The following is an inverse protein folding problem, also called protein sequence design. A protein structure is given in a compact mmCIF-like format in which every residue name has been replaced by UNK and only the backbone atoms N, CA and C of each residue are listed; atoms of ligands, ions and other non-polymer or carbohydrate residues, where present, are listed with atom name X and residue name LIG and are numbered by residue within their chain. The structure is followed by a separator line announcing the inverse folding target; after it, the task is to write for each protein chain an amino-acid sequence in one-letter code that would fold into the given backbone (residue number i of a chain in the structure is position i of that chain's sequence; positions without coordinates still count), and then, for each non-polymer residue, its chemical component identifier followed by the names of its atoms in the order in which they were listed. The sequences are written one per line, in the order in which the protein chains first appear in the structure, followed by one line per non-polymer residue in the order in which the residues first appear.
data_IF_236891050491
#
_entry.id   IF_236891050491
#
_cell.length_a   1.000
_cell.length_b   1.000
_cell.length_c   1.000
_cell.angle_alpha   90.00
_cell.angle_beta   90.00
_cell.angle_gamma   90.00
#
_symmetry.space_group_name_H-M   'P 1'
#
loop_
_entity.id
_entity.type
_entity.pdbx_description
1 polymer ?
#
# COMPACT_ATOMS: atom_id res chain seq x y z
N UNK A 1 46.75 -9.41 -52.45
CA UNK A 1 47.02 -10.84 -51.13
C UNK A 1 47.09 -9.84 -49.83
N UNK A 2 46.39 -9.78 -49.34
CA UNK A 2 44.55 -10.76 -48.48
C UNK A 2 44.88 -10.94 -47.30
N UNK A 3 43.84 -9.87 -46.90
CA UNK A 3 42.64 -10.31 -46.17
C UNK A 3 43.20 -10.00 -44.39
N UNK A 4 42.75 -8.47 -43.95
CA UNK A 4 41.97 -8.38 -42.86
C UNK A 4 41.69 -9.72 -41.62
N UNK A 5 42.22 -9.51 -40.33
CA UNK A 5 41.94 -9.97 -39.21
C UNK A 5 40.34 -9.53 -38.69
N UNK A 6 39.94 -10.68 -38.93
CA UNK A 6 38.52 -10.44 -38.27
C UNK A 6 37.82 -10.95 -36.95
N UNK A 7 38.19 -10.11 -35.83
CA UNK A 7 37.75 -10.03 -34.72
C UNK A 7 36.55 -9.93 -34.25
N UNK A 8 35.11 -10.45 -35.01
CA UNK A 8 33.51 -10.79 -34.46
C UNK A 8 33.46 -10.81 -32.82
N UNK A 9 33.31 -9.46 -32.34
CA UNK A 9 32.59 -9.44 -31.09
C UNK A 9 30.91 -9.33 -30.65
N UNK A 10 30.76 -11.49 -31.04
CA UNK A 10 29.58 -11.32 -31.09
C UNK A 10 28.33 -10.31 -30.52
N UNK A 11 27.20 -9.46 -31.06
CA UNK A 11 26.70 -8.67 -30.02
C UNK A 11 25.76 -9.25 -29.19
N UNK A 12 25.95 -10.36 -28.91
CA UNK A 12 24.79 -11.78 -28.04
C UNK A 12 25.87 -11.55 -26.87
N UNK A 13 26.68 -11.45 -26.63
CA UNK A 13 27.92 -11.18 -24.96
C UNK A 13 27.42 -9.82 -24.48
N UNK A 14 27.52 -8.99 -25.47
CA UNK A 14 27.40 -7.67 -24.54
C UNK A 14 25.67 -7.20 -23.99
N UNK A 15 24.80 -7.87 -24.95
CA UNK A 15 23.58 -8.15 -24.23
C UNK A 15 23.17 -8.94 -23.11
N UNK A 16 24.02 -9.54 -22.67
CA UNK A 16 23.74 -11.21 -22.03
C UNK A 16 24.75 -10.22 -20.50
N UNK A 17 25.46 -9.28 -20.94
CA UNK A 17 26.18 -8.62 -19.52
C UNK A 17 25.59 -7.63 -18.97
N UNK A 18 24.80 -6.61 -20.36
CA UNK A 18 23.87 -5.76 -19.49
C UNK A 18 22.55 -5.89 -19.20
N UNK A 19 22.06 -7.08 -19.87
CA UNK A 19 20.69 -7.72 -18.66
C UNK A 19 21.40 -8.20 -17.00
N UNK A 20 22.23 -8.37 -16.56
CA UNK A 20 22.91 -8.85 -15.55
C UNK A 20 23.26 -7.52 -14.79
N UNK A 21 23.88 -6.67 -15.27
CA UNK A 21 23.96 -5.38 -15.09
C UNK A 21 22.68 -4.79 -14.74
N UNK A 22 21.28 -4.65 -15.37
CA UNK A 22 20.13 -4.30 -15.39
C UNK A 22 19.73 -4.71 -14.00
N UNK A 23 19.75 -6.07 -14.18
CA UNK A 23 18.76 -6.83 -12.74
C UNK A 23 19.69 -6.59 -11.48
N UNK A 24 20.89 -6.21 -11.45
CA UNK A 24 21.90 -5.98 -10.33
C UNK A 24 21.49 -4.66 -9.59
N UNK A 25 21.07 -3.44 -10.53
CA UNK A 25 20.50 -2.33 -10.48
C UNK A 25 19.11 -2.31 -10.31
N UNK A 26 18.04 -3.22 -10.54
CA UNK A 26 16.98 -3.22 -10.16
C UNK A 26 16.66 -3.76 -8.63
N UNK A 27 17.45 -4.62 -8.71
CA UNK A 27 17.93 -5.09 -6.86
C UNK A 27 18.61 -4.04 -5.85
N UNK A 28 19.42 -3.25 -6.28
CA UNK A 28 19.61 -2.21 -5.35
C UNK A 28 18.62 -0.84 -5.28
N UNK A 29 18.22 -0.52 -6.20
CA UNK A 29 17.36 0.27 -6.17
C UNK A 29 15.75 0.08 -5.50
N UNK A 30 15.97 -0.92 -5.06
CA UNK A 30 14.64 -1.76 -4.27
C UNK A 30 14.53 -1.44 -2.90
N UNK A 31 16.07 -0.83 -2.04
CA UNK A 31 15.81 -0.52 -0.80
C UNK A 31 16.27 0.60 -0.29
N UNK A 32 16.19 1.78 -1.73
CA UNK A 32 16.06 3.37 -1.53
C UNK A 32 14.66 3.95 -1.28
N UNK A 33 13.76 2.63 -1.47
CA UNK A 33 12.36 3.70 -1.56
C UNK A 33 11.04 3.62 -0.99
N UNK A 34 12.08 2.45 0.37
CA UNK A 34 11.57 2.66 1.86
C UNK A 34 11.55 4.08 2.49
N UNK A 35 12.49 5.55 2.33
CA UNK A 35 12.94 6.40 3.13
C UNK A 35 11.76 7.43 2.87
N UNK A 36 11.23 7.25 1.43
CA UNK A 36 10.31 8.83 1.50
C UNK A 36 9.17 8.57 1.46
N UNK A 37 8.30 7.77 1.46
CA UNK A 37 7.27 7.15 2.19
C UNK A 37 6.98 7.68 3.54
N UNK A 38 8.29 6.60 4.22
CA UNK A 38 8.67 6.58 5.59
C UNK A 38 8.67 7.96 6.23
N UNK A 39 9.61 9.29 5.64
CA UNK A 39 9.93 10.58 6.37
C UNK A 39 8.54 11.35 6.63
N UNK A 40 7.38 10.61 5.56
CA UNK A 40 5.81 12.16 5.82
C UNK A 40 4.18 11.36 6.08
N UNK A 41 4.35 9.88 6.47
CA UNK A 41 3.43 9.87 7.67
C UNK A 41 3.92 10.09 8.53
N UNK A 42 4.88 9.78 9.18
CA UNK A 42 5.46 10.98 10.56
C UNK A 42 5.34 12.05 10.24
N UNK A 43 4.95 13.03 9.18
CA UNK A 43 4.72 13.94 9.27
C UNK A 43 3.22 14.77 9.54
N UNK A 44 2.65 13.75 8.78
CA UNK A 44 0.69 14.35 8.88
C UNK A 44 0.65 13.74 10.44
N UNK A 45 0.83 13.05 11.01
CA UNK A 45 0.75 12.66 12.50
C UNK A 45 2.03 14.15 13.06
N UNK A 46 1.00 14.86 13.55
CA UNK A 46 1.94 16.15 14.34
C UNK A 46 1.68 15.16 15.66
N UNK A 47 3.14 14.88 15.71
CA UNK A 47 3.52 14.19 17.31
C UNK A 47 3.94 15.59 17.54
N UNK A 48 3.43 16.00 18.78
CA UNK A 48 4.30 17.06 19.79
C UNK A 48 5.48 16.11 20.40
N UNK A 49 5.93 16.15 20.81
CA UNK A 49 7.43 15.98 21.45
C UNK A 49 7.01 15.22 22.90
N UNK A 50 7.28 13.65 22.66
CA UNK A 50 6.57 12.51 23.48
C UNK A 50 5.46 11.22 23.00
N UNK A 51 6.50 10.44 22.00
CA UNK A 51 6.06 9.69 20.93
C UNK A 51 5.18 8.69 21.48
N UNK A 52 3.95 9.29 21.04
CA UNK A 52 2.59 8.08 21.58
C UNK A 52 2.65 7.26 21.14
N UNK A 53 2.86 5.88 21.33
CA UNK A 53 2.75 4.88 20.56
C UNK A 53 1.23 4.43 20.14
N UNK A 54 0.76 4.67 18.36
CA UNK A 54 -0.30 4.04 18.03
C UNK A 54 -0.59 3.54 17.89
N UNK A 55 -2.08 2.90 17.39
CA UNK A 55 -2.70 1.67 17.50
C UNK A 55 -3.07 2.02 16.17
N UNK A 56 -2.12 1.04 14.94
CA UNK A 56 -3.20 1.11 13.73
C UNK A 56 -3.74 -0.47 13.76
N UNK A 57 -4.85 0.03 12.29
CA UNK A 57 -5.48 -1.12 11.41
C UNK A 57 -4.95 -1.21 10.15
N UNK A 58 -4.52 -2.02 9.91
CA UNK A 58 -3.94 -2.42 8.41
C UNK A 58 -4.58 -3.52 7.84
N UNK A 59 -5.36 -2.41 6.62
CA UNK A 59 -6.56 -3.14 5.66
C UNK A 59 -5.82 -3.44 4.24
N UNK A 60 -5.77 -4.81 3.96
CA UNK A 60 -5.47 -4.51 2.62
C UNK A 60 -6.13 -6.13 1.90
N UNK A 61 -6.38 -6.26 1.01
CA UNK A 61 -6.28 -7.66 0.89
C UNK A 61 -4.71 -8.79 0.13
N UNK A 62 -4.98 -9.61 -0.27
CA UNK A 62 -3.43 -9.94 -0.73
C UNK A 62 -3.16 -9.94 -2.14
N UNK A 63 -2.52 -10.31 -2.62
CA UNK A 63 -1.89 -9.57 -3.58
C UNK A 63 -0.87 -8.60 -3.75
N UNK A 64 -1.21 -7.48 -4.81
CA UNK A 64 -0.73 -6.41 -4.84
C UNK A 64 -0.95 -4.99 -3.58
N UNK A 65 -1.97 -4.78 -3.52
CA UNK A 65 -2.36 -4.79 -2.04
C UNK A 65 -1.31 -4.54 -0.69
N UNK A 66 -1.62 -6.48 -0.64
CA UNK A 66 -0.28 -6.74 0.75
C UNK A 66 0.92 -6.20 0.49
N UNK A 67 1.55 -6.58 -1.06
CA UNK A 67 3.01 -6.07 -1.08
C UNK A 67 3.47 -4.42 -0.94
N UNK A 68 2.01 -3.84 -1.38
CA UNK A 68 2.11 -2.37 -0.73
C UNK A 68 1.93 -1.74 0.34
N UNK A 69 0.80 -2.81 0.80
CA UNK A 69 1.35 -2.47 2.71
C UNK A 69 2.24 -2.98 3.26
N UNK A 70 2.97 -4.04 2.96
CA UNK A 70 4.71 -4.38 3.07
C UNK A 70 5.70 -3.32 3.10
N UNK A 71 5.42 -2.44 2.24
CA UNK A 71 6.70 -1.80 1.66
C UNK A 71 6.70 -0.63 2.62
N UNK A 72 5.37 -0.20 3.43
CA UNK A 72 4.95 0.30 4.57
C UNK A 72 5.87 0.10 6.07
N UNK A 73 6.43 -1.02 5.82
CA UNK A 73 7.23 -1.76 7.29
C UNK A 73 7.59 -1.09 8.14
N UNK A 74 9.21 0.04 7.57
CA UNK A 74 9.30 0.71 8.05
C UNK A 74 8.94 1.75 8.93
N UNK A 75 7.58 2.33 8.56
CA UNK A 75 6.62 2.95 9.37
C UNK A 75 5.59 1.95 10.35
N UNK A 76 4.79 1.01 9.63
CA UNK A 76 3.97 0.19 10.98
C UNK A 76 4.54 -0.41 11.71
N UNK A 77 6.10 -0.83 11.43
CA UNK A 77 6.56 -1.74 12.42
C UNK A 77 6.71 -1.27 13.84
N UNK A 78 7.08 0.21 14.16
CA UNK A 78 7.43 1.06 14.93
C UNK A 78 6.07 1.40 16.61
N UNK A 79 4.68 1.10 15.61
CA UNK A 79 3.08 0.73 16.36
C UNK A 79 3.07 -0.52 16.71
N UNK A 80 1.88 -0.09 17.39
CA UNK A 80 0.71 -1.30 18.09
C UNK A 80 0.39 -1.14 16.68
N UNK A 81 -0.26 -2.63 15.74
CA UNK A 81 -0.60 -3.11 14.72
C UNK A 81 -1.54 -3.78 15.09
N UNK A 82 -3.03 -4.00 13.94
CA UNK A 82 -3.77 -5.24 13.42
C UNK A 82 -3.77 -5.44 11.95
N UNK A 83 -3.82 -6.62 11.85
CA UNK A 83 -3.89 -6.85 10.31
C UNK A 83 -6.00 -6.90 9.98
N UNK A 84 -6.41 -6.50 8.87
CA UNK A 84 -7.73 -7.33 8.58
C UNK A 84 -7.39 -7.50 7.07
N UNK A 85 -7.00 -8.74 6.66
CA UNK A 85 -6.92 -8.77 5.27
C UNK A 85 -7.68 -10.87 5.10
N UNK A 86 -7.96 -10.83 3.95
CA UNK A 86 -8.13 -12.64 3.11
C UNK A 86 -6.90 -13.42 3.61
N UNK A 87 -7.23 -14.76 3.75
CA UNK A 87 -6.64 -15.75 3.91
C UNK A 87 -6.22 -16.03 2.67
N UNK A 88 -4.64 -15.94 2.75
CA UNK A 88 -4.28 -16.47 1.00
C UNK A 88 -2.55 -17.22 1.54
N UNK A 89 -1.99 -17.57 0.60
CA UNK A 89 -0.34 -18.21 0.60
C UNK A 89 0.84 -16.96 0.93
N UNK A 90 0.26 -15.64 0.71
CA UNK A 90 1.26 -14.72 0.77
C UNK A 90 0.87 -13.95 2.28
N UNK A 91 -0.47 -13.64 2.53
CA UNK A 91 -0.90 -13.59 3.76
C UNK A 91 -0.90 -14.54 4.97
N UNK A 92 -0.66 -15.49 4.56
CA UNK A 92 -1.04 -16.74 5.61
C UNK A 92 1.00 -16.60 7.04
N UNK A 93 1.94 -15.65 6.37
CA UNK A 93 3.25 -15.16 7.28
C UNK A 93 2.52 -14.20 7.74
N UNK A 94 1.03 -13.67 8.26
CA UNK A 94 0.84 -13.00 9.41
C UNK A 94 0.16 -14.14 10.46
N UNK A 95 -0.02 -15.52 9.87
CA UNK A 95 -0.70 -16.23 10.99
C UNK A 95 -0.45 -16.14 12.57
N UNK A 96 0.92 -16.47 12.55
CA UNK A 96 1.78 -16.62 13.61
C UNK A 96 2.68 -15.51 14.28
N UNK A 97 2.95 -14.46 13.85
CA UNK A 97 3.69 -12.92 13.84
C UNK A 97 3.25 -12.21 14.04
N UNK A 98 1.71 -11.80 13.93
CA UNK A 98 0.61 -10.63 14.08
C UNK A 98 -0.90 -10.81 14.22
N UNK A 99 -1.43 -9.98 14.88
CA UNK A 99 -2.84 -10.33 15.70
C UNK A 99 -3.63 -9.87 13.92
N UNK A 100 -4.20 -10.99 13.20
CA UNK A 100 -5.01 -10.54 12.31
C UNK A 100 -6.70 -11.35 12.56
N UNK A 101 -7.73 -10.42 11.84
CA UNK A 101 -8.76 -10.31 11.43
C UNK A 101 -9.04 -11.26 10.15
N UNK A 102 -9.41 -11.90 9.98
CA UNK A 102 -9.35 -12.70 8.60
C UNK A 102 -10.81 -12.58 8.07
N UNK A 103 -10.90 -12.00 6.91
CA UNK A 103 -12.25 -11.61 6.49
C UNK A 103 -12.15 -12.43 5.15
N UNK A 104 -13.57 -13.18 4.55
CA UNK A 104 -13.49 -13.74 3.59
C UNK A 104 -13.39 -12.56 2.11
N UNK A 105 -12.55 -13.17 1.17
CA UNK A 105 -12.04 -12.59 0.24
C UNK A 105 -13.18 -12.44 -0.50
N UNK A 106 -13.26 -10.66 -0.99
CA UNK A 106 -13.84 -9.91 -1.49
C UNK A 106 -13.82 -9.96 -3.15
N UNK A 107 -14.90 -10.21 -4.17
CA UNK A 107 -14.21 -10.63 -5.43
C UNK A 107 -14.80 -8.95 -6.30
N UNK A 108 -13.74 -8.28 -6.44
CA UNK A 108 -13.57 -7.10 -7.44
C UNK A 108 -15.09 -6.78 -7.79
N UNK A 109 -15.88 -5.79 -7.48
CA UNK A 109 -17.22 -5.21 -7.89
C UNK A 109 -18.12 -6.43 -7.11
N UNK A 110 -17.88 -6.92 -6.21
CA UNK A 110 -19.00 -7.42 -5.77
C UNK A 110 -19.44 -7.24 -4.22
N UNK A 111 -20.29 -5.92 -4.73
CA UNK A 111 -21.10 -4.78 -3.88
C UNK A 111 -22.38 -5.26 -2.74
N UNK A 112 -22.52 -6.51 -2.93
CA UNK A 112 -23.39 -7.50 -2.26
C UNK A 112 -22.36 -8.00 -1.11
N UNK A 113 -21.41 -8.57 -0.98
CA UNK A 113 -20.22 -8.95 -0.46
C UNK A 113 -19.78 -7.51 0.70
N UNK A 114 -19.65 -6.56 0.04
CA UNK A 114 -19.14 -5.54 0.66
C UNK A 114 -20.25 -5.17 1.66
N UNK A 115 -21.38 -4.79 1.29
CA UNK A 115 -22.67 -4.72 2.16
C UNK A 115 -22.72 -5.94 3.26
N UNK A 116 -23.11 -6.64 2.70
CA UNK A 116 -22.87 -8.29 4.28
C UNK A 116 -21.91 -8.41 4.87
N UNK A 117 -20.42 -7.71 4.67
CA UNK A 117 -19.63 -7.81 5.76
C UNK A 117 -19.23 -6.25 6.73
N UNK A 118 -20.25 -4.94 6.23
CA UNK A 118 -20.46 -4.27 7.37
C UNK A 118 -20.84 -4.20 8.91
N UNK A 119 -21.38 -4.94 8.60
CA UNK A 119 -21.64 -5.20 10.29
C UNK A 119 -20.28 -6.18 11.01
N UNK A 120 -19.46 -6.69 10.14
CA UNK A 120 -18.79 -7.29 11.51
C UNK A 120 -17.32 -6.18 11.33
N UNK A 121 -17.48 -5.36 10.19
CA UNK A 121 -16.29 -4.73 9.88
C UNK A 121 -16.82 -3.35 10.85
N UNK A 122 -17.64 -2.85 11.10
CA UNK A 122 -17.58 -2.24 12.36
C UNK A 122 -17.58 -2.67 13.69
N UNK A 123 -17.95 -3.85 13.60
CA UNK A 123 -17.67 -5.14 14.91
C UNK A 123 -16.41 -4.58 14.97
N UNK A 124 -15.40 -5.16 14.22
CA UNK A 124 -13.55 -4.79 14.34
C UNK A 124 -13.14 -3.36 14.79
N UNK A 125 -13.74 -2.67 14.20
CA UNK A 125 -13.37 -0.95 14.13
C UNK A 125 -13.78 -1.03 15.65
N UNK A 126 -14.83 -1.16 16.16
CA UNK A 126 -15.18 -0.88 17.29
C UNK A 126 -14.58 -1.49 18.67
N UNK A 127 -14.24 -2.62 18.23
CA UNK A 127 -13.53 -3.70 19.33
C UNK A 127 -12.43 -3.65 19.63
N UNK A 128 -11.77 -3.45 18.47
CA UNK A 128 -10.01 -2.90 18.38
C UNK A 128 -9.69 -1.13 18.77
N UNK A 129 -10.65 -0.46 18.58
CA UNK A 129 -10.64 1.28 19.14
C UNK A 129 -8.88 1.47 18.12
N UNK A 130 -8.98 1.13 16.87
CA UNK A 130 -7.84 1.88 16.36
C UNK A 130 -7.27 3.65 16.25
N UNK A 131 -6.50 3.87 16.70
CA UNK A 131 -6.29 5.48 16.25
C UNK A 131 -6.57 5.53 15.06
N UNK A 132 -5.62 4.90 13.93
CA UNK A 132 -5.22 5.21 12.76
C UNK A 132 -5.38 4.25 11.81
N UNK A 133 -6.78 4.09 10.97
CA UNK A 133 -7.08 2.79 10.17
C UNK A 133 -6.37 2.91 8.29
N UNK A 134 -5.40 2.34 8.23
CA UNK A 134 -4.45 2.40 6.70
C UNK A 134 -4.79 1.69 5.78
N UNK A 135 -5.33 2.34 4.99
CA UNK A 135 -5.49 1.21 3.31
C UNK A 135 -5.11 1.04 2.46
N UNK A 136 -4.36 0.42 1.90
CA UNK A 136 -4.17 0.12 0.25
C UNK A 136 -4.76 -0.10 -0.72
N UNK A 137 -5.73 -0.96 -0.41
CA UNK A 137 -7.07 -1.12 -1.48
C UNK A 137 -7.89 -1.78 -1.34
N UNK A 138 -8.00 -2.55 -2.87
CA UNK A 138 -9.53 -3.18 -3.11
C UNK A 138 -10.85 -2.96 -2.20
N UNK A 139 -11.80 -3.63 -2.41
CA UNK A 139 -13.32 -3.26 -2.33
C UNK A 139 -13.67 -3.27 -0.68
N UNK A 140 -12.47 -3.87 -0.23
CA UNK A 140 -13.04 -3.71 1.47
C UNK A 140 -12.38 -2.58 2.42
N UNK A 141 -11.88 -1.65 1.58
CA UNK A 141 -11.09 -0.54 2.15
C UNK A 141 -12.86 0.25 2.45
N UNK A 142 -13.92 0.24 1.49
CA UNK A 142 -15.07 1.17 1.30
C UNK A 142 -15.71 1.13 2.41
N UNK A 143 -15.61 -0.58 3.28
CA UNK A 143 -16.33 -0.78 4.49
C UNK A 143 -15.67 -0.28 5.18
N UNK A 144 -14.78 -0.26 5.86
CA UNK A 144 -13.30 0.01 6.77
C UNK A 144 -13.27 2.05 7.14
N UNK A 145 -13.48 2.57 5.45
CA UNK A 145 -13.56 4.06 5.33
C UNK A 145 -14.90 4.19 6.47
N UNK A 146 -15.58 3.90 5.96
CA UNK A 146 -17.30 4.34 6.48
C UNK A 146 -17.34 3.84 8.18
N UNK A 147 -16.41 2.74 8.62
CA UNK A 147 -16.76 2.29 9.67
C UNK A 147 -15.93 3.81 10.75
N UNK A 148 -14.55 3.77 9.97
CA UNK A 148 -13.25 4.80 10.70
C UNK A 148 -14.36 6.39 11.01
N UNK A 149 -14.94 7.12 9.69
CA UNK A 149 -15.69 7.88 9.71
C UNK A 149 -16.59 7.84 10.67
N UNK A 150 -17.53 6.77 10.68
CA UNK A 150 -18.59 6.89 12.02
C UNK A 150 -18.32 7.12 12.81
N UNK A 151 -17.23 6.39 13.32
CA UNK A 151 -16.31 6.02 14.98
C UNK A 151 -15.64 7.30 15.24
N UNK A 152 -15.11 7.99 14.34
CA UNK A 152 -14.27 9.32 14.33
C UNK A 152 -13.13 9.10 14.55
N UNK A 153 -12.72 7.75 14.31
CA UNK A 153 -11.21 7.75 13.34
C UNK A 153 -10.86 7.88 12.41
N UNK A 154 -9.45 8.19 12.47
CA UNK A 154 -8.83 8.50 11.25
C UNK A 154 -8.70 7.59 10.47
N UNK A 155 -8.83 7.77 8.61
CA UNK A 155 -8.97 6.82 8.02
C UNK A 155 -7.52 7.35 7.28
N UNK A 156 -6.67 6.77 6.69
CA UNK A 156 -5.80 6.88 5.66
C UNK A 156 -6.26 5.52 4.53
N UNK A 157 -5.75 6.28 3.14
CA UNK A 157 -5.62 5.73 2.26
C UNK A 157 -4.71 5.74 0.91
N UNK A 158 -3.81 4.86 0.90
CA UNK A 158 -2.93 5.03 0.26
C UNK A 158 -2.97 4.07 -1.52
N UNK A 159 -3.02 4.82 -2.57
CA UNK A 159 -3.81 4.09 -3.47
C UNK A 159 -2.68 3.52 -4.23
N UNK A 160 -3.01 2.69 -4.96
CA UNK A 160 -2.21 1.59 -5.89
C UNK A 160 -1.05 2.23 -6.74
N UNK A 161 0.09 1.96 -6.84
CA UNK A 161 1.19 2.07 -7.95
C UNK A 161 0.93 2.10 -9.56
N UNK A 162 -0.26 0.93 -9.24
CA UNK A 162 -0.78 0.55 -10.99
C UNK A 162 -1.26 1.61 -11.84
N UNK A 163 -2.05 3.03 -10.84
CA UNK A 163 -2.68 4.12 -10.91
C UNK A 163 -2.04 5.30 -11.08
N UNK A 164 -1.92 4.88 -12.77
CA UNK A 164 -1.02 7.15 -12.90
C UNK A 164 -2.13 7.50 -13.49
N UNK A 165 -2.83 7.25 -14.08
CA UNK A 165 -3.90 8.47 -15.08
C UNK A 165 -4.68 9.00 -14.25
N UNK A 166 -5.55 8.03 -13.34
CA UNK A 166 -6.77 8.08 -12.51
C UNK A 166 -6.73 6.82 -11.49
N UNK A 167 -7.60 7.73 -10.29
CA UNK A 167 -7.52 6.67 -8.92
C UNK A 167 -8.50 5.55 -9.15
N UNK A 168 -8.17 4.51 -8.81
CA UNK A 168 -8.88 2.89 -8.62
C UNK A 168 -10.45 3.39 -8.16
N UNK A 169 -11.67 2.85 -8.86
CA UNK A 169 -12.87 2.73 -8.23
C UNK A 169 -13.05 2.83 -6.85
N UNK A 170 -12.08 1.66 -6.28
CA UNK A 170 -12.15 2.01 -4.73
C UNK A 170 -11.57 3.46 -4.24
N UNK A 171 -10.72 4.12 -4.69
CA UNK A 171 -9.66 5.30 -4.28
C UNK A 171 -10.72 6.20 -4.45
N UNK A 172 -11.83 6.04 -5.64
CA UNK A 172 -12.49 7.59 -5.74
C UNK A 172 -13.78 7.41 -5.15
N UNK A 173 -14.38 5.88 -4.16
CA UNK A 173 -15.05 5.61 -3.48
C UNK A 173 -14.80 6.54 -1.90
N UNK A 174 -13.67 5.65 -1.59
CA UNK A 174 -13.07 6.29 -0.24
C UNK A 174 -12.27 7.54 -0.25
N UNK A 175 -11.99 8.13 -1.57
CA UNK A 175 -11.44 9.95 -1.11
C UNK A 175 -12.45 10.70 -0.54
N UNK A 176 -13.41 11.19 -0.50
CA UNK A 176 -14.18 11.98 0.45
C UNK A 176 -14.46 11.58 2.02
N UNK A 177 -14.13 10.69 1.94
CA UNK A 177 -14.48 9.63 3.40
C UNK A 177 -12.82 9.48 4.20
N UNK A 178 -11.68 9.73 3.24
CA UNK A 178 -10.40 9.70 3.85
C UNK A 178 -10.14 11.27 4.71
N UNK A 179 -9.37 10.79 5.79
CA UNK A 179 -8.39 12.20 6.36
C UNK A 179 -7.27 12.40 5.68
N UNK A 180 -6.67 11.53 4.72
CA UNK A 180 -5.44 11.52 4.07
C UNK A 180 -5.29 11.04 2.93
N UNK A 181 -5.00 11.30 1.89
CA UNK A 181 -5.04 10.43 0.74
C UNK A 181 -3.89 10.33 -0.26
N UNK A 182 -3.40 9.45 0.02
CA UNK A 182 -1.48 8.95 -0.33
C UNK A 182 -1.43 8.49 -2.07
N UNK A 183 -0.85 9.39 -3.19
CA UNK A 183 -1.15 9.10 -4.17
C UNK A 183 0.37 8.82 -4.69
N UNK A 184 0.77 8.01 -5.54
CA UNK A 184 1.81 7.50 -6.28
C UNK A 184 2.40 8.59 -7.36
N UNK A 185 1.68 8.96 -8.16
CA UNK A 185 2.13 9.58 -9.23
C UNK A 185 1.50 11.64 -8.73
N UNK A 186 2.13 12.29 -9.54
CA UNK A 186 2.17 13.54 -9.02
C UNK A 186 1.22 14.23 -10.23
N UNK A 187 0.76 13.78 -10.84
CA UNK A 187 -0.43 14.09 -12.23
C UNK A 187 -1.54 14.11 -11.41
N UNK A 188 -1.56 12.74 -10.56
CA UNK A 188 -3.50 12.78 -9.88
C UNK A 188 -3.48 13.91 -9.02
N UNK A 189 -2.38 15.01 -8.35
CA UNK A 189 -2.70 16.20 -7.48
C UNK A 189 -3.39 17.09 -8.62
N UNK A 190 -3.20 16.84 -9.50
CA UNK A 190 -3.59 18.21 -10.44
C UNK A 190 -5.09 18.02 -10.68
N UNK A 191 -5.49 16.37 -10.36
CA UNK A 191 -6.77 16.39 -10.61
C UNK A 191 -7.53 16.03 -9.30
N UNK A 192 -7.19 15.87 -8.41
CA UNK A 192 -7.35 15.19 -6.62
C UNK A 192 -6.78 16.21 -5.46
N UNK A 193 -7.69 17.49 -5.62
CA UNK A 193 -6.54 17.89 -4.67
C UNK A 193 -6.79 17.93 -3.31
N UNK A 194 -7.33 16.88 -2.81
CA UNK A 194 -6.53 16.10 -1.45
C UNK A 194 -5.44 15.54 -1.54
N UNK A 195 -4.90 15.24 -2.57
CA UNK A 195 -4.11 14.00 -2.97
C UNK A 195 -2.83 14.17 -2.74
N UNK A 196 -2.51 13.95 -1.46
CA UNK A 196 -1.34 13.72 -1.07
C UNK A 196 0.46 13.14 -1.95
N UNK A 197 1.06 13.71 -2.92
CA UNK A 197 1.54 13.06 -3.78
C UNK A 197 2.80 12.41 -2.88
N UNK A 198 3.53 11.25 -2.52
CA UNK A 198 4.72 10.11 -1.88
C UNK A 198 4.68 9.00 -3.35
N UNK A 199 4.82 9.19 -4.23
CA UNK A 199 5.56 7.88 -4.64
C UNK A 199 7.04 8.50 -5.49
N UNK A 200 7.18 8.51 -6.91
CA UNK A 200 8.22 7.74 -7.74
C UNK A 200 7.61 9.38 -8.57
N UNK A 201 8.38 10.27 -8.58
CA UNK A 201 8.75 11.94 -9.62
C UNK A 201 10.31 11.36 -10.40
#
# INVERSE_FOLDING_TARGET
MTRTLNAGSSPALIIHSLRYCIRSLILHFCCVSTVQIFNSVLFSAKCHKGEKSMKLMLVCTSGGHFSTMRRLESFWSNHERIWVTDWKKDTKLLENQEKVHWLPYQAPRDVWALWRNIPQVFKIVYLEQPDVVISTGASIAIGFALAAKLLGKRFVYVESISRSEELSLSGKLVYPLSDEFYVQWPNLCHKYPKAIFKGYA
#
